data_IF_393692428357
#
_entry.id   IF_393692428357
#
_cell.length_a   1.000
_cell.length_b   1.000
_cell.length_c   1.000
_cell.angle_alpha   90.00
_cell.angle_beta   90.00
_cell.angle_gamma   90.00
#
_symmetry.space_group_name_H-M   'P 1'
#
loop_
_entity.id
_entity.type
_entity.pdbx_description
1 polymer ?
#
# COMPACT_ATOMS: atom_id res chain seq x y z
N UNK A 1 -9.68 67.29 -8.42
CA UNK A 1 -8.98 66.28 -9.47
C UNK A 1 -8.86 66.81 -10.36
N UNK A 2 -7.79 66.99 -11.24
CA UNK A 2 -7.41 67.71 -12.42
C UNK A 2 -7.38 66.62 -13.79
N UNK A 3 -7.67 66.66 -14.93
CA UNK A 3 -8.23 65.81 -16.11
C UNK A 3 -6.82 64.88 -16.31
N UNK A 4 -5.79 65.39 -15.79
CA UNK A 4 -4.24 64.44 -15.75
C UNK A 4 -4.35 63.29 -14.82
N UNK A 5 -5.16 63.57 -13.59
CA UNK A 5 -5.57 62.32 -12.77
C UNK A 5 -6.74 61.15 -13.28
N UNK A 6 -7.41 61.44 -14.27
CA UNK A 6 -8.16 61.12 -14.93
C UNK A 6 -7.70 59.90 -15.76
N UNK A 7 -6.96 60.61 -16.52
CA UNK A 7 -5.83 59.93 -18.01
C UNK A 7 -5.16 58.73 -16.96
N UNK A 8 -4.58 58.86 -15.67
CA UNK A 8 -3.40 57.88 -15.11
C UNK A 8 -4.13 57.04 -14.49
N UNK A 9 -5.37 56.93 -13.94
CA UNK A 9 -6.35 56.08 -13.62
C UNK A 9 -7.07 55.05 -14.86
N UNK A 10 -7.12 56.07 -16.26
CA UNK A 10 -7.35 55.05 -17.51
C UNK A 10 -6.36 54.32 -17.73
N UNK A 11 -5.13 54.44 -17.97
CA UNK A 11 -4.10 53.50 -18.01
C UNK A 11 -3.53 52.75 -17.23
N UNK A 12 -3.90 52.96 -16.18
CA UNK A 12 -3.17 51.74 -15.78
C UNK A 12 -4.53 51.11 -15.70
N UNK A 13 -5.77 51.11 -15.44
CA UNK A 13 -6.68 49.97 -15.82
C UNK A 13 -6.58 49.00 -17.10
N UNK A 14 -5.77 50.06 -18.48
CA UNK A 14 -5.84 49.29 -19.42
C UNK A 14 -4.58 48.64 -19.39
N UNK A 15 -3.24 48.44 -18.79
CA UNK A 15 -1.72 48.02 -18.14
C UNK A 15 -2.57 46.70 -17.25
N UNK A 16 -2.97 46.81 -16.34
CA UNK A 16 -3.68 45.92 -15.56
C UNK A 16 -4.53 44.76 -16.47
N UNK A 17 -5.56 45.26 -17.33
CA UNK A 17 -6.46 44.31 -18.06
C UNK A 17 -5.47 43.87 -19.12
N UNK A 18 -4.30 44.67 -19.40
CA UNK A 18 -3.62 43.82 -20.28
C UNK A 18 -2.22 42.73 -19.88
N UNK A 19 -2.02 42.93 -18.62
CA UNK A 19 -1.44 41.75 -18.28
C UNK A 19 -1.80 40.73 -17.49
N UNK A 20 -3.00 40.70 -17.54
CA UNK A 20 -3.99 39.69 -16.88
C UNK A 20 -4.72 38.82 -18.06
N UNK A 21 -4.66 39.38 -19.16
CA UNK A 21 -4.89 38.82 -20.62
C UNK A 21 -3.38 38.03 -21.08
N UNK A 22 -2.49 38.46 -20.46
CA UNK A 22 -1.35 37.86 -21.04
C UNK A 22 -0.87 36.65 -20.35
N UNK A 23 -1.08 36.66 -18.85
CA UNK A 23 -0.48 35.70 -18.29
C UNK A 23 -1.96 34.75 -17.91
N UNK A 24 -3.32 35.01 -18.46
CA UNK A 24 -4.26 34.02 -18.80
C UNK A 24 -3.99 33.24 -19.94
N UNK A 25 -3.37 33.91 -21.30
CA UNK A 25 -3.30 33.27 -22.47
C UNK A 25 -1.63 31.85 -22.25
N UNK A 26 -1.32 32.68 -21.62
CA UNK A 26 0.30 32.04 -21.24
C UNK A 26 -0.63 30.74 -20.39
N UNK A 27 -1.23 30.89 -19.59
CA UNK A 27 -1.78 29.75 -18.30
C UNK A 27 -2.56 28.33 -19.40
N UNK A 28 -3.50 29.17 -20.44
CA UNK A 28 -4.08 28.14 -21.82
C UNK A 28 -3.19 27.46 -22.13
N UNK A 29 -2.21 28.24 -22.43
CA UNK A 29 -1.30 27.58 -23.32
C UNK A 29 -0.38 26.63 -22.71
N UNK A 30 0.22 27.08 -21.74
CA UNK A 30 0.69 26.13 -20.60
C UNK A 30 0.26 24.44 -20.26
N UNK A 31 -1.47 24.59 -20.09
CA UNK A 31 -2.22 23.70 -19.62
C UNK A 31 -2.54 22.66 -20.88
N UNK A 32 -2.51 23.55 -22.68
CA UNK A 32 -2.67 22.94 -23.49
C UNK A 32 -1.25 21.83 -23.76
N UNK A 33 0.39 22.07 -23.62
CA UNK A 33 0.86 21.48 -23.69
C UNK A 33 1.47 20.37 -22.97
N UNK A 34 0.91 20.68 -21.62
CA UNK A 34 1.19 19.78 -20.64
C UNK A 34 -0.01 18.69 -20.83
N UNK A 35 -1.28 18.85 -21.40
CA UNK A 35 -1.52 18.02 -21.67
C UNK A 35 -1.94 16.91 -23.00
N UNK A 36 -0.88 17.75 -24.28
CA UNK A 36 -0.32 17.06 -25.13
C UNK A 36 0.94 15.99 -24.74
N UNK A 37 1.47 16.48 -23.61
CA UNK A 37 2.63 15.45 -23.33
C UNK A 37 2.56 14.20 -22.36
N UNK A 38 0.88 14.66 -21.65
CA UNK A 38 0.49 13.63 -20.93
C UNK A 38 -0.38 12.63 -21.94
N UNK A 39 -0.62 13.28 -22.49
CA UNK A 39 -1.49 12.13 -23.58
C UNK A 39 -0.46 11.24 -24.72
N UNK A 40 0.64 11.88 -24.84
CA UNK A 40 1.84 10.83 -25.22
C UNK A 40 2.57 10.00 -24.42
N UNK A 41 2.30 10.15 -23.13
CA UNK A 41 2.57 9.02 -22.12
C UNK A 41 1.74 7.68 -22.56
N UNK A 42 0.31 8.36 -22.48
CA UNK A 42 -1.07 7.63 -22.26
C UNK A 42 -1.00 6.81 -23.58
N UNK A 43 -0.66 7.38 -24.69
CA UNK A 43 -0.66 6.72 -25.88
C UNK A 43 0.91 5.58 -25.88
N UNK A 44 1.61 6.09 -25.46
CA UNK A 44 3.18 5.26 -24.72
C UNK A 44 2.56 4.06 -24.14
N UNK A 45 2.04 3.89 -23.33
CA UNK A 45 1.34 2.77 -22.09
C UNK A 45 0.15 2.28 -23.20
N UNK A 46 -0.23 2.88 -23.95
CA UNK A 46 -1.40 2.01 -24.35
C UNK A 46 -0.77 1.09 -25.78
N UNK A 47 0.39 1.39 -26.41
CA UNK A 47 1.16 0.96 -27.25
C UNK A 47 1.65 -0.37 -26.41
N UNK A 48 2.11 -0.55 -25.71
CA UNK A 48 3.02 -1.58 -24.58
C UNK A 48 1.71 -1.86 -23.98
N UNK A 49 0.61 -1.98 -23.85
CA UNK A 49 -0.71 -2.63 -23.48
C UNK A 49 -0.49 -2.78 -21.98
N UNK A 50 0.08 -1.63 -21.57
CA UNK A 50 -0.07 -0.65 -19.80
C UNK A 50 -1.25 0.07 -19.93
N UNK A 51 -2.82 -0.87 -20.04
CA UNK A 51 -4.18 0.12 -20.20
C UNK A 51 -4.14 0.48 -18.99
N UNK A 52 -3.60 0.10 -18.11
CA UNK A 52 -3.52 0.54 -16.61
C UNK A 52 -3.21 1.94 -16.41
N UNK A 53 -2.22 2.13 -16.58
CA UNK A 53 -1.54 3.43 -16.74
C UNK A 53 -1.69 4.21 -17.90
N UNK A 54 -2.49 3.28 -18.77
CA UNK A 54 -2.79 4.54 -20.50
C UNK A 54 -3.64 5.06 -19.56
N UNK A 55 -4.77 4.30 -18.88
CA UNK A 55 -6.54 5.07 -18.83
C UNK A 55 -6.23 6.16 -17.44
N UNK A 56 -5.08 6.04 -16.70
CA UNK A 56 -4.85 7.30 -15.85
C UNK A 56 -4.46 8.34 -16.65
N UNK A 57 -3.60 8.48 -17.87
CA UNK A 57 -2.79 9.51 -18.08
C UNK A 57 -3.91 10.25 -18.80
N UNK A 58 -4.84 9.24 -19.47
CA UNK A 58 -6.68 9.94 -20.59
C UNK A 58 -7.09 10.56 -19.73
N UNK A 59 -7.54 10.15 -18.59
CA UNK A 59 -8.31 10.66 -17.60
C UNK A 59 -7.65 12.14 -17.48
N UNK A 60 -5.86 12.39 -17.01
CA UNK A 60 -5.19 13.67 -16.77
C UNK A 60 -5.73 14.36 -18.00
N UNK A 61 -5.56 13.70 -18.87
CA UNK A 61 -5.28 14.42 -20.25
C UNK A 61 -6.74 15.56 -20.22
N UNK A 62 -8.37 14.41 -20.24
CA UNK A 62 -9.37 15.04 -20.14
C UNK A 62 -9.75 16.15 -19.05
N UNK A 63 -9.43 15.88 -17.94
CA UNK A 63 -9.23 17.05 -16.30
C UNK A 63 -9.12 18.14 -17.03
N UNK A 64 -7.57 18.32 -17.60
CA UNK A 64 -7.05 19.21 -18.07
C UNK A 64 -7.40 20.10 -19.47
N UNK A 65 -7.95 19.39 -19.72
CA UNK A 65 -8.59 19.86 -21.77
C UNK A 65 -10.11 21.08 -20.81
N UNK A 66 -10.77 19.62 -19.99
CA UNK A 66 -11.81 20.39 -19.21
C UNK A 66 -11.83 21.85 -18.61
N UNK A 67 -10.76 22.00 -17.58
CA UNK A 67 -10.48 23.21 -17.17
C UNK A 67 -10.22 24.31 -17.99
N UNK A 68 -10.17 24.19 -19.21
CA UNK A 68 -9.98 24.91 -20.03
C UNK A 68 -11.10 25.73 -21.13
N UNK A 69 -11.60 24.53 -21.38
CA UNK A 69 -12.82 24.68 -22.49
C UNK A 69 -13.34 26.16 -22.46
N UNK A 70 -14.22 26.29 -21.55
CA UNK A 70 -15.05 27.12 -21.45
C UNK A 70 -14.61 28.51 -21.37
N UNK A 71 -13.20 28.76 -21.15
CA UNK A 71 -12.12 29.65 -21.61
C UNK A 71 -11.33 30.28 -23.12
N UNK A 72 -11.82 29.19 -23.81
CA UNK A 72 -11.51 28.74 -25.61
C UNK A 72 -12.57 29.48 -26.35
N UNK A 73 -12.65 30.44 -27.15
CA UNK A 73 -13.31 30.71 -28.48
C UNK A 73 -12.38 30.55 -29.75
N UNK A 74 -13.90 30.30 -30.48
CA UNK A 74 -13.75 29.99 -32.01
C UNK A 74 -13.45 28.60 -31.85
N UNK A 75 -12.38 28.61 -32.97
CA UNK A 75 -11.36 27.22 -33.20
C UNK A 75 -10.97 26.75 -32.75
N UNK A 76 -10.01 27.65 -31.60
CA UNK A 76 -9.82 26.54 -30.07
C UNK A 76 -10.46 25.82 -29.68
N UNK A 77 -11.24 26.40 -29.05
CA UNK A 77 -12.59 25.52 -28.68
C UNK A 77 -12.59 24.26 -29.13
N UNK A 78 -13.05 24.06 -30.94
CA UNK A 78 -13.40 23.27 -31.23
C UNK A 78 -12.79 21.84 -31.03
N UNK A 79 -11.04 22.52 -31.63
CA UNK A 79 -9.94 21.79 -31.22
C UNK A 79 -10.23 20.96 -29.94
N UNK A 80 -10.27 22.00 -28.91
CA UNK A 80 -9.93 21.09 -27.65
C UNK A 80 -11.15 19.96 -27.71
N UNK A 81 -12.78 20.39 -27.98
CA UNK A 81 -14.02 19.69 -28.14
C UNK A 81 -13.50 18.52 -28.60
N UNK A 82 -12.62 18.48 -29.95
CA UNK A 82 -12.48 16.87 -30.63
C UNK A 82 -11.45 16.54 -30.26
N UNK A 83 -10.42 17.02 -28.91
CA UNK A 83 -9.73 16.16 -28.22
C UNK A 83 -10.16 15.69 -26.72
N UNK A 84 -10.83 16.57 -26.39
CA UNK A 84 -12.11 15.78 -25.43
C UNK A 84 -12.63 14.73 -25.65
N UNK A 85 -13.38 14.79 -26.98
CA UNK A 85 -14.34 13.30 -27.11
C UNK A 85 -13.33 12.53 -27.65
N UNK A 86 -12.12 12.47 -28.39
CA UNK A 86 -11.17 11.38 -28.90
C UNK A 86 -10.59 10.96 -27.25
N UNK A 87 -10.09 11.26 -26.44
CA UNK A 87 -9.61 10.67 -25.29
C UNK A 87 -10.86 10.25 -24.41
N UNK A 88 -11.59 10.76 -24.63
CA UNK A 88 -13.14 10.39 -23.52
C UNK A 88 -13.61 9.00 -24.78
N UNK A 89 -13.37 8.93 -25.43
CA UNK A 89 -13.82 7.68 -26.51
C UNK A 89 -12.74 6.48 -26.62
N UNK A 90 -11.95 6.90 -26.37
CA UNK A 90 -10.45 6.43 -25.86
C UNK A 90 -10.46 5.47 -24.20
N UNK A 91 -10.40 6.68 -23.47
CA UNK A 91 -11.83 5.90 -22.08
C UNK A 91 -12.67 4.87 -21.98
N UNK A 92 -13.44 5.39 -22.53
CA UNK A 92 -14.35 4.24 -22.98
C UNK A 92 -14.01 3.25 -23.27
N UNK A 93 -12.98 3.03 -24.26
CA UNK A 93 -12.61 1.62 -24.55
C UNK A 93 -11.77 1.37 -23.93
N UNK A 94 -10.82 1.36 -23.42
CA UNK A 94 -9.91 1.55 -22.24
C UNK A 94 -10.57 0.42 -20.80
N UNK A 95 -11.75 1.58 -20.80
CA UNK A 95 -12.23 1.15 -19.18
C UNK A 95 -12.79 -0.32 -19.08
N UNK A 96 -13.47 -0.74 -20.11
CA UNK A 96 -13.98 -2.43 -20.02
C UNK A 96 -12.83 -3.12 -19.57
N UNK A 97 -11.78 -3.13 -20.44
CA UNK A 97 -10.62 -3.90 -20.77
C UNK A 97 -10.21 -3.74 -18.94
N UNK A 98 -9.54 -2.29 -18.62
CA UNK A 98 -9.61 -2.29 -17.33
C UNK A 98 -10.27 -3.15 -16.27
N UNK A 99 -10.89 -3.02 -16.08
CA UNK A 99 -12.42 -3.39 -15.00
C UNK A 99 -12.26 -4.93 -15.25
N UNK A 100 -12.33 -5.50 -16.61
CA UNK A 100 -12.13 -6.62 -16.66
C UNK A 100 -10.58 -7.50 -15.89
N UNK A 101 -9.63 -7.30 -16.32
CA UNK A 101 -8.24 -7.25 -15.42
C UNK A 101 -8.53 -7.03 -14.20
N UNK A 102 -8.95 -5.54 -13.98
CA UNK A 102 -9.12 -5.76 -12.08
C UNK A 102 -10.05 -6.95 -11.70
N UNK A 103 -10.92 -7.73 -12.52
CA UNK A 103 -11.79 -8.51 -11.87
C UNK A 103 -11.56 -9.94 -11.76
N UNK A 104 -10.42 -10.34 -13.01
CA UNK A 104 -9.61 -10.93 -13.32
C UNK A 104 -8.64 -11.16 -12.00
N UNK A 105 -7.87 -10.39 -11.45
CA UNK A 105 -7.17 -10.18 -10.65
C UNK A 105 -7.93 -10.23 -9.28
N UNK A 106 -8.85 -9.74 -9.15
CA UNK A 106 -10.07 -10.02 -7.96
C UNK A 106 -10.66 -11.51 -7.76
N UNK A 107 -10.67 -11.91 -8.78
CA UNK A 107 -11.31 -13.24 -8.72
C UNK A 107 -10.20 -14.68 -8.16
N UNK A 108 -9.13 -14.25 -8.66
CA UNK A 108 -7.60 -15.28 -7.86
C UNK A 108 -7.12 -14.51 -6.35
N UNK A 109 -7.92 -13.24 -6.16
CA UNK A 109 -8.02 -12.81 -4.80
C UNK A 109 -8.77 -13.18 -3.35
N UNK A 110 -9.81 -13.51 -4.09
CA UNK A 110 -11.25 -13.47 -3.38
C UNK A 110 -11.69 -15.32 -2.74
N UNK A 111 -11.01 -16.55 -3.57
CA UNK A 111 -10.80 -17.86 -3.20
C UNK A 111 -10.40 -18.00 -1.74
N UNK A 112 -11.14 -18.32 -0.62
CA UNK A 112 -10.32 -18.59 0.51
C UNK A 112 -10.10 -19.97 0.76
N UNK A 113 -8.91 -19.57 0.76
CA UNK A 113 -7.45 -20.64 1.20
C UNK A 113 -8.52 -22.17 1.63
N UNK A 114 -8.56 -23.69 1.26
CA UNK A 114 -9.52 -24.40 1.90
C UNK A 114 -8.98 -24.75 3.14
N UNK A 115 -7.54 -25.18 3.55
CA UNK A 115 -6.95 -25.31 4.62
C UNK A 115 -6.40 -24.17 5.57
N UNK A 116 -6.72 -24.08 6.43
CA UNK A 116 -6.46 -22.92 7.72
C UNK A 116 -5.10 -22.69 7.60
N UNK A 117 -4.12 -23.72 7.18
CA UNK A 117 -2.67 -22.79 7.26
C UNK A 117 -2.27 -21.84 6.21
N UNK A 118 -2.86 -21.88 5.13
CA UNK A 118 -2.69 -20.80 4.07
C UNK A 118 -3.08 -19.70 4.25
N UNK A 119 -4.18 -19.40 5.56
CA UNK A 119 -5.10 -18.30 5.73
C UNK A 119 -4.40 -17.49 6.00
N UNK A 120 -3.35 -17.30 6.62
CA UNK A 120 -2.20 -16.11 7.28
C UNK A 120 -1.43 -15.73 5.60
N UNK A 121 -1.29 -16.07 5.46
CA UNK A 121 -0.67 -15.74 3.85
C UNK A 121 -1.54 -15.00 2.73
N UNK A 122 -2.78 -15.64 2.53
CA UNK A 122 -4.14 -15.04 1.73
C UNK A 122 -4.19 -13.82 2.25
N UNK A 123 -4.72 -13.48 3.71
CA UNK A 123 -4.99 -11.82 3.88
C UNK A 123 -4.00 -11.29 4.10
N UNK A 124 -2.86 -11.58 4.47
CA UNK A 124 -1.45 -10.40 4.13
C UNK A 124 -1.42 -9.91 2.56
N UNK A 125 -1.93 -11.05 1.63
CA UNK A 125 -1.51 -10.91 0.43
C UNK A 125 -2.63 -9.25 -0.08
N UNK A 126 -3.92 -9.89 0.48
CA UNK A 126 -4.85 -8.90 0.50
C UNK A 126 -4.80 -6.92 1.13
N UNK A 127 -3.84 -7.40 2.05
CA UNK A 127 -3.59 -6.16 3.23
C UNK A 127 -2.12 -5.52 2.41
N UNK A 128 -1.52 -6.15 1.56
CA UNK A 128 -0.23 -5.54 0.88
C UNK A 128 -0.64 -5.03 -0.25
N UNK A 129 -2.10 -5.67 -0.96
CA UNK A 129 -3.09 -5.06 -2.21
C UNK A 129 -3.35 -3.79 -1.53
N UNK A 130 -4.29 -3.52 -0.27
CA UNK A 130 -4.72 -2.21 0.12
C UNK A 130 -3.64 -1.15 0.66
N UNK A 131 -3.00 -1.70 0.65
CA UNK A 131 -1.48 -0.99 1.30
C UNK A 131 -0.54 0.13 -0.14
N UNK A 132 -0.86 -0.56 -0.83
CA UNK A 132 -0.22 0.26 -2.24
C UNK A 132 -1.40 0.47 -2.92
N UNK A 133 -2.68 -0.18 -3.32
CA UNK A 133 -3.88 0.59 -4.53
C UNK A 133 -4.80 1.15 -3.37
N UNK A 134 -4.79 1.24 -2.17
CA UNK A 134 -6.24 1.45 -1.72
C UNK A 134 -7.51 0.32 -1.95
N UNK A 135 -7.07 -0.63 -1.89
CA UNK A 135 -8.47 -1.32 -2.78
C UNK A 135 -8.96 -2.11 -1.67
N UNK A 136 -9.97 -3.15 -2.08
CA UNK A 136 -11.02 -3.34 -1.62
C UNK A 136 -10.62 -4.77 -0.43
N UNK A 137 -10.55 -4.60 1.06
CA UNK A 137 -10.50 -5.50 2.00
C UNK A 137 -11.61 -6.78 1.64
N UNK A 138 -12.19 -6.52 1.70
CA UNK A 138 -13.47 -7.29 1.20
C UNK A 138 -14.39 -6.92 -0.01
N UNK A 139 -15.76 -7.31 0.10
CA UNK A 139 -16.46 -6.99 -1.08
C UNK A 139 -16.80 -5.62 -1.42
N UNK A 140 -17.19 -5.50 0.40
CA UNK A 140 -18.21 -4.55 0.96
C UNK A 140 -17.00 -3.49 1.99
N UNK A 141 -15.84 -3.42 1.99
CA UNK A 141 -14.98 -2.97 2.76
C UNK A 141 -13.78 -2.23 1.60
N UNK A 142 -13.97 -0.86 1.22
CA UNK A 142 -12.57 -0.53 0.53
C UNK A 142 -11.85 0.29 2.07
N UNK A 143 -10.46 0.14 2.10
CA UNK A 143 -9.67 0.86 2.90
C UNK A 143 -8.47 2.13 1.80
N UNK A 144 -8.33 3.16 1.77
CA UNK A 144 -7.70 4.39 0.94
C UNK A 144 -6.23 4.27 1.73
N UNK A 145 -5.69 4.21 0.74
CA UNK A 145 -3.92 3.72 1.11
C UNK A 145 -3.50 5.21 1.76
N UNK A 146 -4.23 6.24 1.89
CA UNK A 146 -3.40 7.00 2.25
C UNK A 146 -4.18 6.99 4.42
N UNK A 147 -4.68 6.12 4.62
CA UNK A 147 -4.73 5.81 6.32
C UNK A 147 -3.53 4.98 6.19
N UNK A 148 -3.09 4.14 5.74
CA UNK A 148 -2.10 3.55 6.22
C UNK A 148 -0.54 4.89 6.38
N UNK A 149 -0.48 5.91 5.72
CA UNK A 149 0.76 6.73 5.68
C UNK A 149 0.65 8.08 6.90
N UNK A 150 -0.07 7.76 7.73
CA UNK A 150 -0.79 9.15 8.39
C UNK A 150 0.45 9.36 9.37
N UNK A 151 0.57 10.49 9.51
CA UNK A 151 2.39 11.40 9.98
C UNK A 151 2.54 11.14 11.56
N UNK A 152 0.71 11.62 12.04
CA UNK A 152 0.22 12.02 13.28
C UNK A 152 -0.53 10.80 14.62
N UNK A 153 -0.53 9.76 13.77
CA UNK A 153 -1.18 8.62 14.82
C UNK A 153 -0.39 7.93 15.35
N UNK A 154 -0.05 7.81 16.75
CA UNK A 154 0.33 7.04 17.95
C UNK A 154 0.04 5.61 17.81
N UNK A 155 0.78 4.64 17.56
CA UNK A 155 0.39 3.39 17.45
C UNK A 155 1.02 2.34 18.90
N UNK A 156 0.20 2.08 19.59
CA UNK A 156 0.73 1.01 20.45
C UNK A 156 1.77 0.46 20.34
N UNK A 157 2.84 0.20 21.57
CA UNK A 157 3.77 -0.51 21.24
C UNK A 157 4.87 -0.52 19.69
N UNK A 158 4.97 0.16 18.71
CA UNK A 158 5.20 0.72 17.62
C UNK A 158 6.53 0.18 17.86
N UNK A 159 7.50 0.57 18.63
CA UNK A 159 9.06 -0.19 18.82
C UNK A 159 9.13 -1.51 18.75
N UNK A 160 7.75 -2.05 19.47
CA UNK A 160 8.21 -3.83 19.96
C UNK A 160 8.24 -4.21 18.82
N UNK A 161 7.00 -3.64 18.00
CA UNK A 161 6.50 -4.30 16.40
C UNK A 161 7.77 -4.43 15.49
N UNK A 162 8.20 -2.93 15.55
CA UNK A 162 9.41 -2.84 14.52
C UNK A 162 10.04 -3.87 14.94
N UNK A 163 10.93 -3.51 15.67
CA UNK A 163 11.74 -4.98 16.14
C UNK A 163 11.21 -6.40 15.19
N UNK A 164 10.17 -6.36 15.82
CA UNK A 164 9.66 -8.13 15.29
C UNK A 164 9.69 -8.04 13.83
N UNK A 165 9.07 -6.85 13.31
CA UNK A 165 9.07 -7.24 11.93
C UNK A 165 10.73 -7.41 11.31
N UNK A 166 11.69 -6.64 11.81
CA UNK A 166 12.87 -6.52 11.22
C UNK A 166 13.94 -8.07 11.47
N UNK A 167 13.30 -8.52 12.75
CA UNK A 167 12.94 -9.75 13.14
C UNK A 167 13.14 -11.12 12.27
N UNK A 168 11.42 -11.23 11.67
CA UNK A 168 10.90 -11.94 11.02
C UNK A 168 11.38 -11.61 9.36
N UNK A 169 12.00 -10.20 9.06
CA UNK A 169 12.47 -9.67 8.07
C UNK A 169 13.82 -10.99 8.12
N UNK A 170 14.74 -10.82 8.67
CA UNK A 170 16.17 -11.10 8.75
C UNK A 170 15.74 -12.96 8.25
N UNK A 171 15.01 -13.58 9.01
CA UNK A 171 14.98 -15.07 9.12
C UNK A 171 14.58 -14.85 7.75
N UNK A 172 12.91 -14.62 7.55
CA UNK A 172 12.37 -14.76 6.39
C UNK A 172 13.84 -14.78 5.21
N UNK A 173 14.11 -13.89 5.12
CA UNK A 173 15.35 -13.90 4.06
C UNK A 173 16.23 -14.94 4.05
N UNK A 174 16.93 -14.90 5.01
CA UNK A 174 17.86 -16.14 5.07
C UNK A 174 17.73 -17.26 4.96
N UNK A 175 16.09 -18.16 5.56
CA UNK A 175 15.85 -19.31 5.02
C UNK A 175 15.06 -18.90 3.95
N UNK A 176 14.49 -18.55 2.89
CA UNK A 176 14.35 -17.60 1.44
C UNK A 176 15.74 -18.55 0.74
N UNK A 177 16.66 -17.11 0.41
CA UNK A 177 18.16 -16.91 -0.12
C UNK A 177 19.05 -18.29 -0.06
N UNK A 178 18.96 -18.80 1.05
CA UNK A 178 20.06 -20.11 1.32
C UNK A 178 19.38 -21.26 1.48
N UNK A 179 18.46 -21.83 1.01
CA UNK A 179 17.17 -22.85 1.10
C UNK A 179 16.84 -23.59 0.05
N UNK A 180 17.13 -24.76 -0.62
CA UNK A 180 16.58 -25.41 -1.64
C UNK A 180 15.28 -26.14 -1.03
N UNK A 181 13.91 -26.18 -0.91
CA UNK A 181 12.89 -26.56 -0.60
C UNK A 181 13.04 -28.08 -1.25
N UNK A 182 13.91 -28.86 -1.79
CA UNK A 182 14.05 -30.12 -1.61
C UNK A 182 14.95 -30.92 -0.62
N UNK A 183 15.34 -29.99 -0.55
CA UNK A 183 16.44 -30.45 1.09
C UNK A 183 15.84 -30.12 2.35
N UNK A 184 14.99 -31.17 2.39
CA UNK A 184 14.30 -31.28 3.52
C UNK A 184 14.49 -31.19 5.01
N UNK A 185 16.01 -31.75 5.40
CA UNK A 185 16.87 -31.91 6.88
C UNK A 185 17.09 -30.47 6.87
N UNK A 186 17.73 -29.70 5.97
CA UNK A 186 18.17 -28.63 6.34
C UNK A 186 16.86 -27.03 6.42
N UNK A 187 16.09 -27.40 5.80
CA UNK A 187 14.96 -26.97 5.71
C UNK A 187 14.29 -27.00 7.31
N UNK A 188 14.39 -28.41 7.92
CA UNK A 188 13.45 -28.90 9.01
C UNK A 188 14.51 -28.04 10.27
N UNK A 189 15.37 -28.04 10.04
CA UNK A 189 16.48 -27.23 11.18
C UNK A 189 16.26 -25.89 10.95
N UNK A 190 16.40 -25.42 10.17
CA UNK A 190 15.91 -23.63 10.17
C UNK A 190 14.31 -23.62 10.39
N UNK A 191 13.55 -24.01 10.19
CA UNK A 191 12.15 -24.22 10.41
C UNK A 191 11.80 -24.56 12.24
N UNK A 192 12.31 -25.34 12.59
CA UNK A 192 13.06 -25.36 14.49
C UNK A 192 12.94 -24.75 14.73
N UNK A 193 14.33 -23.98 14.31
CA UNK A 193 15.47 -22.47 14.70
C UNK A 193 13.86 -21.65 14.38
N UNK A 194 13.43 -21.28 13.64
CA UNK A 194 12.56 -19.77 13.63
C UNK A 194 11.58 -20.14 14.23
N UNK A 195 11.02 -21.13 14.71
CA UNK A 195 9.95 -21.55 15.65
C UNK A 195 10.27 -21.13 17.24
N UNK A 196 11.21 -21.83 17.64
CA UNK A 196 11.84 -21.25 18.75
C UNK A 196 11.82 -19.93 18.87
N UNK A 197 12.66 -18.90 17.54
CA UNK A 197 12.85 -17.75 18.20
C UNK A 197 11.21 -16.95 17.99
N UNK A 198 10.28 -17.48 17.05
CA UNK A 198 8.60 -16.96 17.03
C UNK A 198 7.83 -17.01 18.58
N UNK A 199 8.52 -18.41 19.44
CA UNK A 199 7.89 -18.25 20.97
C UNK A 199 8.35 -16.98 21.64
N UNK A 200 9.52 -16.64 21.28
CA UNK A 200 10.22 -15.68 22.44
C UNK A 200 9.47 -14.55 22.19
N UNK A 201 9.44 -13.89 20.40
CA UNK A 201 8.96 -12.81 19.98
C UNK A 201 7.31 -13.19 20.46
N UNK A 202 6.43 -14.07 20.69
CA UNK A 202 5.09 -13.91 21.00
C UNK A 202 4.86 -13.59 22.27
N UNK A 203 6.07 -14.44 23.38
CA UNK A 203 6.04 -14.20 24.32
C UNK A 203 6.47 -12.44 25.03
N UNK A 204 7.48 -12.18 24.19
CA UNK A 204 7.73 -11.04 24.58
C UNK A 204 6.68 -10.12 24.68
N UNK A 205 5.94 -9.62 22.98
CA UNK A 205 4.61 -9.27 22.48
C UNK A 205 3.62 -9.34 24.02
N UNK A 206 3.30 -10.53 24.32
CA UNK A 206 2.22 -10.88 25.17
C UNK A 206 2.54 -9.78 26.39
N UNK A 207 3.36 -9.73 26.62
CA UNK A 207 3.44 -8.98 28.16
C UNK A 207 3.20 -7.35 27.71
N UNK A 208 3.18 -7.19 26.91
CA UNK A 208 3.12 -5.52 26.23
C UNK A 208 1.53 -5.33 25.69
N UNK A 209 1.15 -6.10 24.58
CA UNK A 209 -0.11 -6.19 23.96
C UNK A 209 -0.97 -7.55 24.27
N UNK A 210 -1.86 -7.29 25.66
CA UNK A 210 -2.57 -8.07 26.17
C UNK A 210 -3.62 -9.66 25.91
N UNK A 211 -3.62 -9.01 24.18
CA UNK A 211 -4.39 -9.80 23.06
C UNK A 211 -3.86 -10.88 22.33
N UNK A 212 -2.72 -10.92 22.71
CA UNK A 212 -1.18 -12.08 22.37
C UNK A 212 -1.32 -12.98 22.63
N UNK A 213 -1.96 -14.02 22.88
CA UNK A 213 -1.70 -15.57 23.51
C UNK A 213 -0.22 -15.84 23.99
N UNK A 214 -0.15 -15.71 25.55
CA UNK A 214 1.49 -16.54 25.83
C UNK A 214 1.04 -18.00 25.42
N UNK A 215 2.68 -18.39 24.65
CA UNK A 215 3.08 -19.87 24.62
C UNK A 215 3.02 -20.74 26.11
N UNK A 216 2.45 -20.92 26.64
CA UNK A 216 2.83 -21.79 28.00
C UNK A 216 3.42 -23.31 27.63
N UNK A 217 4.86 -22.94 27.31
CA UNK A 217 5.92 -23.80 27.41
C UNK A 217 6.35 -24.30 29.11
N UNK A 218 6.21 -25.22 29.13
CA UNK A 218 6.14 -26.26 30.41
C UNK A 218 7.87 -26.11 30.51
N UNK A 219 8.49 -24.80 30.81
CA UNK A 219 9.73 -24.60 31.53
C UNK A 219 10.28 -23.42 31.72
N UNK A 220 10.12 -23.04 32.94
CA UNK A 220 10.95 -22.56 33.85
C UNK A 220 11.72 -22.59 33.92
N UNK A 221 13.28 -22.66 32.98
CA UNK A 221 14.30 -22.25 33.29
C UNK A 221 14.54 -20.77 32.83
N UNK A 222 15.16 -20.68 34.24
CA UNK A 222 15.62 -19.62 34.44
C UNK A 222 16.63 -18.67 32.67
N UNK A 223 16.13 -17.66 32.48
CA UNK A 223 16.64 -17.07 31.46
C UNK A 223 18.22 -16.93 31.07
N UNK A 224 18.18 -17.79 30.01
CA UNK A 224 19.69 -16.58 29.21
C UNK A 224 18.89 -15.19 28.89
N UNK A 225 19.51 -14.11 29.58
CA UNK A 225 19.23 -13.34 29.14
C UNK A 225 19.66 -12.76 27.90
N UNK A 226 19.01 -12.42 26.91
CA UNK A 226 19.12 -11.97 25.99
C UNK A 226 18.89 -10.62 26.41
N UNK A 227 20.55 -9.88 26.26
CA UNK A 227 20.95 -8.60 26.18
C UNK A 227 20.98 -7.78 25.78
N UNK A 228 20.01 -7.81 24.70
CA UNK A 228 20.05 -7.32 23.34
C UNK A 228 18.53 -6.35 22.82
N UNK A 229 17.14 -7.14 23.66
CA UNK A 229 15.94 -6.14 23.72
C UNK A 229 16.08 -4.97 24.32
N UNK A 230 16.92 -4.39 24.68
CA UNK A 230 16.69 -3.21 25.91
C UNK A 230 18.05 -2.57 25.77
N UNK A 231 19.05 -2.21 24.51
CA UNK A 231 19.27 -0.88 23.90
C UNK A 231 18.78 0.14 23.63
N UNK A 232 17.89 0.58 24.63
CA UNK A 232 17.71 2.19 24.30
C UNK A 232 18.52 3.06 24.09
N UNK A 233 19.12 2.77 22.95
CA UNK A 233 19.74 3.79 22.38
C UNK A 233 18.53 5.36 22.66
N UNK A 234 18.38 5.84 22.76
CA UNK A 234 18.19 7.47 22.73
C UNK A 234 17.07 7.70 21.18
N UNK A 235 17.26 6.09 20.36
CA UNK A 235 16.81 6.91 19.27
C UNK A 235 15.35 7.68 18.57
N UNK A 236 15.50 8.46 17.14
CA UNK A 236 14.04 8.92 16.44
C UNK A 236 13.14 7.74 16.61
N UNK A 237 12.12 8.41 17.43
CA UNK A 237 10.90 7.77 17.45
C UNK A 237 10.44 7.58 15.96
N UNK A 238 9.97 5.81 15.95
CA UNK A 238 10.09 5.40 14.76
C UNK A 238 8.12 6.10 14.41
N UNK A 239 8.49 6.08 12.76
CA UNK A 239 7.41 6.80 12.39
C UNK A 239 5.84 5.79 11.95
N UNK A 240 5.12 5.99 12.03
CA UNK A 240 3.81 5.17 11.10
C UNK A 240 4.65 4.66 9.70
N UNK A 241 5.17 5.35 9.03
CA UNK A 241 5.58 5.31 7.79
C UNK A 241 6.69 4.05 7.78
N UNK A 242 7.64 4.60 8.29
CA UNK A 242 8.87 3.34 8.79
C UNK A 242 7.97 1.88 9.49
N UNK A 243 6.80 1.85 10.45
CA UNK A 243 6.37 0.64 10.45
C UNK A 243 5.24 -0.10 9.16
N UNK A 244 5.02 0.80 8.40
CA UNK A 244 3.93 0.49 7.43
C UNK A 244 4.91 -0.72 6.36
N UNK A 245 6.32 0.12 6.37
CA UNK A 245 7.20 -0.55 5.38
C UNK A 245 7.49 -1.70 5.96
N UNK A 246 7.88 -2.03 7.18
CA UNK A 246 8.42 -2.90 7.65
C UNK A 246 7.46 -4.09 7.74
N UNK A 247 5.84 -3.66 7.65
CA UNK A 247 4.86 -4.69 7.48
C UNK A 247 4.82 -5.25 6.14
N UNK A 248 4.89 -4.24 5.47
CA UNK A 248 5.27 -4.85 3.78
C UNK A 248 6.06 -5.42 3.71
N UNK A 249 7.42 -5.00 3.74
CA UNK A 249 8.57 -6.21 3.96
C UNK A 249 8.39 -7.63 4.42
N UNK A 250 7.47 -7.50 5.54
CA UNK A 250 7.48 -9.05 6.22
C UNK A 250 5.93 -9.90 5.60
N UNK A 251 5.10 -9.20 4.97
CA UNK A 251 4.58 -10.23 3.86
C UNK A 251 4.83 -10.51 2.84
N UNK A 252 6.06 -9.59 2.01
CA UNK A 252 6.32 -9.70 1.09
C UNK A 252 7.79 -11.14 0.89
N UNK A 253 8.10 -10.98 2.21
CA UNK A 253 9.40 -12.09 2.43
C UNK A 253 8.53 -13.51 3.00
N UNK A 254 7.30 -13.48 3.68
CA UNK A 254 6.53 -14.57 4.04
C UNK A 254 6.27 -15.43 2.70
N UNK A 255 6.19 -15.11 1.81
CA UNK A 255 4.98 -15.47 0.80
C UNK A 255 5.07 -16.72 0.41
N UNK A 256 6.89 -16.95 0.26
CA UNK A 256 7.30 -18.11 -0.46
C UNK A 256 7.49 -19.53 0.79
N UNK A 257 6.64 -19.14 2.15
CA UNK A 257 6.19 -20.17 3.31
C UNK A 257 4.92 -20.71 2.53
N UNK A 258 4.03 -20.17 2.00
CA UNK A 258 2.61 -20.69 1.19
C UNK A 258 2.94 -21.29 0.23
N UNK A 259 3.84 -21.01 -0.60
CA UNK A 259 4.54 -22.11 -1.31
C UNK A 259 5.36 -23.12 -0.98
N UNK A 260 5.64 -23.64 -0.06
CA UNK A 260 6.65 -24.39 1.00
C UNK A 260 5.16 -25.16 1.69
N UNK A 261 4.23 -25.09 2.10
CA UNK A 261 3.18 -25.82 2.70
C UNK A 261 2.65 -26.54 1.60
N UNK A 262 2.53 -25.87 0.29
CA UNK A 262 1.61 -25.98 -0.84
C UNK A 262 2.63 -27.35 -1.31
N UNK A 263 4.22 -27.23 -1.47
CA UNK A 263 5.18 -28.03 -1.80
C UNK A 263 4.85 -29.26 -1.28
N UNK A 264 5.14 -29.49 0.41
CA UNK A 264 5.40 -30.54 1.15
C UNK A 264 3.98 -31.13 1.58
N UNK A 265 2.43 -30.33 1.33
CA UNK A 265 1.12 -31.71 1.17
C UNK A 265 1.55 -32.19 -0.08
N UNK A 266 1.72 -31.79 -1.50
CA UNK A 266 1.57 -32.24 -2.74
C UNK A 266 2.56 -33.30 -2.78
N UNK A 267 3.69 -33.43 -2.39
CA UNK A 267 4.72 -34.34 -2.58
C UNK A 267 5.04 -35.23 -1.20
N UNK A 268 5.30 -36.49 -1.52
CA UNK A 268 5.94 -37.38 -0.71
C UNK A 268 7.36 -37.21 -0.07
N UNK A 269 7.77 -36.85 1.15
CA UNK A 269 9.28 -36.27 1.11
C UNK A 269 9.45 -36.56 2.67
N UNK A 270 10.64 -37.02 2.60
CA UNK A 270 11.05 -37.42 4.21
C UNK A 270 10.42 -36.49 5.25
N UNK A 271 10.51 -36.66 6.39
CA UNK A 271 10.46 -35.69 7.58
C UNK A 271 8.97 -34.87 6.77
N UNK A 272 8.23 -34.94 6.11
CA UNK A 272 6.88 -34.40 5.87
C UNK A 272 6.01 -33.83 6.77
N UNK A 273 5.69 -34.60 7.94
CA UNK A 273 4.88 -34.66 8.68
C UNK A 273 5.45 -33.12 9.10
N UNK A 274 6.53 -33.78 10.26
CA UNK A 274 7.54 -32.31 10.81
C UNK A 274 7.77 -31.05 10.11
N UNK A 275 8.11 -31.35 8.68
CA UNK A 275 7.93 -29.70 8.24
C UNK A 275 6.90 -29.28 8.15
N UNK A 276 5.34 -30.03 7.89
CA UNK A 276 4.50 -29.38 7.81
C UNK A 276 3.90 -28.81 9.30
N UNK A 277 4.81 -29.64 10.54
CA UNK A 277 4.04 -29.28 11.59
C UNK A 277 4.54 -28.08 12.37
N UNK A 278 6.09 -28.14 11.51
CA UNK A 278 6.95 -26.31 12.23
C UNK A 278 6.48 -25.37 11.04
N UNK A 279 5.92 -25.56 9.55
CA UNK A 279 4.87 -25.02 9.04
C UNK A 279 3.88 -23.99 9.72
N UNK A 280 3.38 -25.17 10.45
CA UNK A 280 1.89 -24.96 10.81
C UNK A 280 2.14 -23.81 12.17
N UNK A 281 2.97 -24.30 12.75
CA UNK A 281 3.79 -23.31 14.03
C UNK A 281 3.65 -21.67 13.67
N UNK A 282 4.57 -21.84 12.37
CA UNK A 282 4.86 -20.24 12.06
C UNK A 282 3.72 -19.38 11.20
N UNK A 283 3.03 -20.43 10.68
CA UNK A 283 1.81 -20.21 9.83
C UNK A 283 0.54 -19.32 11.43
N UNK A 284 0.65 -20.07 12.29
CA UNK A 284 -0.07 -19.92 13.32
C UNK A 284 0.18 -18.73 14.54
N UNK A 285 1.44 -18.78 14.18
CA UNK A 285 2.20 -16.82 14.65
C UNK A 285 1.96 -15.90 13.82
N UNK A 286 1.96 -15.88 12.54
CA UNK A 286 1.78 -15.06 11.55
C UNK A 286 -0.08 -14.69 11.81
N UNK A 287 -1.00 -15.54 11.87
CA UNK A 287 -2.39 -15.16 12.16
C UNK A 287 -2.66 -14.61 13.39
N UNK A 288 -2.27 -15.11 14.93
CA UNK A 288 -2.36 -15.13 15.89
C UNK A 288 -1.64 -14.14 16.29
N UNK A 289 -0.77 -13.70 16.24
CA UNK A 289 0.32 -12.63 16.51
C UNK A 289 0.69 -11.68 15.70
N UNK A 290 1.20 -11.51 14.36
CA UNK A 290 1.49 -11.09 13.02
C UNK A 290 0.17 -9.74 12.89
N UNK A 291 -0.91 -10.79 12.59
CA UNK A 291 -1.88 -9.98 11.71
C UNK A 291 -2.86 -9.76 13.11
N UNK A 292 -3.08 -9.80 13.86
CA UNK A 292 -3.71 -9.85 14.92
C UNK A 292 -2.98 -8.45 15.32
N UNK A 293 -2.12 -7.90 15.85
CA UNK A 293 -1.42 -6.38 15.78
C UNK A 293 -1.53 -5.39 14.56
N UNK A 294 -1.35 -5.79 13.53
CA UNK A 294 -1.55 -4.90 12.29
C UNK A 294 -2.92 -4.31 11.90
N UNK A 295 -3.78 -5.38 11.89
CA UNK A 295 -5.50 -5.29 12.27
C UNK A 295 -5.92 -4.60 12.79
N UNK A 296 -5.31 -4.25 14.31
CA UNK A 296 -5.55 -3.63 15.30
C UNK A 296 -5.21 -2.35 15.32
N UNK A 297 -3.54 -2.01 14.73
CA UNK A 297 -3.36 -0.60 14.31
C UNK A 297 -3.73 -0.12 12.74
N UNK A 298 -4.70 -0.92 12.33
CA UNK A 298 -5.29 -0.34 11.19
C UNK A 298 -6.42 0.01 11.66
N UNK A 299 -7.35 -0.86 12.25
CA UNK A 299 -8.18 0.02 13.22
C UNK A 299 -8.04 1.05 13.65
N UNK A 300 -7.25 1.03 14.34
CA UNK A 300 -6.91 2.56 15.10
C UNK A 300 -6.79 4.00 13.69
N UNK A 301 -5.39 3.63 12.78
CA UNK A 301 -5.51 3.99 11.73
C UNK A 301 -6.88 4.75 10.94
N UNK A 302 -7.86 3.79 10.75
CA UNK A 302 -9.04 3.94 10.59
C UNK A 302 -9.94 4.73 11.15
N UNK A 303 -10.15 4.83 12.51
CA UNK A 303 -10.84 5.71 13.65
C UNK A 303 -10.46 6.98 13.45
N UNK A 304 -8.81 7.08 13.68
CA UNK A 304 -8.00 8.50 13.41
C UNK A 304 -8.41 8.92 12.43
N UNK A 305 -8.59 8.45 11.10
CA UNK A 305 -8.82 9.03 9.67
C UNK A 305 -10.17 9.63 10.03
N UNK A 306 -11.73 8.64 10.85
CA UNK A 306 -12.93 9.31 10.46
C UNK A 306 -12.67 10.37 11.26
N UNK A 307 -12.48 10.46 12.42
CA UNK A 307 -12.38 11.79 13.22
C UNK A 307 -12.09 12.92 12.66
N UNK A 308 -10.71 12.72 12.12
CA UNK A 308 -10.07 14.19 11.43
C UNK A 308 -10.89 14.43 10.00
N UNK A 309 -11.72 13.45 9.61
CA UNK A 309 -12.56 13.68 8.14
C UNK A 309 -13.85 14.01 8.85
N UNK A 310 -14.34 14.10 10.14
CA UNK A 310 -15.28 14.45 10.28
C UNK A 310 -15.32 15.96 10.98
N UNK A 311 -14.12 16.31 12.16
CA UNK A 311 -13.83 17.44 12.40
C UNK A 311 -13.49 18.29 11.22
N UNK A 312 -12.98 18.16 10.00
CA UNK A 312 -12.89 18.85 8.72
C UNK A 312 -14.19 19.10 8.01
N UNK A 313 -15.25 18.28 8.34
CA UNK A 313 -16.12 18.50 7.92
C UNK A 313 -17.44 19.41 8.51
N UNK A 314 -16.83 19.42 9.26
CA UNK A 314 -17.70 20.64 10.49
C UNK A 314 -17.15 21.71 10.64
N UNK A 315 -15.99 21.74 10.19
CA UNK A 315 -15.34 23.07 9.74
C UNK A 315 -15.57 24.08 8.48
N UNK A 316 -16.59 23.16 7.47
CA UNK A 316 -16.83 23.78 6.37
C UNK A 316 -18.22 24.57 6.29
#
# INVERSE_FOLDING_TARGET
MTEIQKEEKSIQKEEIGSTYLEERQTFIFDTIKKAISIAEKGIEYDNEQDYRLSLEEYKKVEEALKSIQDELTGNSRVRVTELLTLYGNRIKEILPVVTTILQEEQSQITEKPKQNIHRPFHIMRILLKSIYDGTMLTVSVRIPNEIFFQSETSLLAINDKLDTCNILIENFMRIKNNRDISETSDCLKDLVSLTQQLNVIQNSLARILPFIPEVMGKEKKKSTRFKSFRNKKRGKIPTTVEYIEAITHVIQNSQFLDTWISYYESKEVIHKENLLKELTKVSSFLDQVFLNFVLRDLATLLETHLVKTQLNFFKL
#
